data_IF_426145398337
#
_entry.id   IF_426145398337
#
_cell.length_a   1.000
_cell.length_b   1.000
_cell.length_c   1.000
_cell.angle_alpha   90.00
_cell.angle_beta   90.00
_cell.angle_gamma   90.00
#
_symmetry.space_group_name_H-M   'P 1'
#
loop_
_entity.id
_entity.type
_entity.pdbx_description
1 polymer ?
#
# COMPACT_ATOMS: atom_id res chain seq x y z
N UNK A 1 -0.51 55.55 -6.89
CA UNK A 1 1.02 54.44 -6.77
C UNK A 1 0.94 53.85 -5.08
N UNK A 2 0.86 55.45 -3.86
CA UNK A 2 1.02 54.90 -2.80
C UNK A 2 0.38 54.03 -2.84
N UNK A 3 -0.97 53.90 -2.50
CA UNK A 3 -1.97 51.99 -1.87
C UNK A 3 -1.41 51.03 -2.88
N UNK A 4 -0.91 51.24 -3.96
CA UNK A 4 -0.37 49.87 -4.79
C UNK A 4 0.86 49.53 -3.94
N UNK A 5 1.83 49.94 -3.80
CA UNK A 5 3.15 49.90 -3.02
C UNK A 5 2.48 49.57 -1.92
N UNK A 6 1.66 49.90 -0.96
CA UNK A 6 1.16 49.81 0.69
C UNK A 6 0.56 48.00 0.14
N UNK A 7 -0.28 47.82 -0.96
CA UNK A 7 -0.76 46.09 -1.00
C UNK A 7 0.18 45.17 -1.57
N UNK A 8 1.39 45.84 -2.40
CA UNK A 8 1.91 44.96 -2.38
C UNK A 8 3.12 44.43 -1.17
N UNK A 9 3.55 45.16 -0.18
CA UNK A 9 4.22 45.19 0.92
C UNK A 9 3.39 44.19 1.75
N UNK A 10 2.11 44.71 1.67
CA UNK A 10 1.57 43.77 2.47
C UNK A 10 1.34 42.08 2.41
N UNK A 11 1.77 41.74 0.97
CA UNK A 11 1.18 40.78 0.08
C UNK A 11 2.90 39.84 0.57
N UNK A 12 3.99 40.69 0.89
CA UNK A 12 5.16 39.97 0.56
C UNK A 12 5.18 40.42 2.26
N UNK A 13 4.60 40.59 3.03
CA UNK A 13 4.54 40.58 4.39
C UNK A 13 3.80 39.48 4.60
N UNK A 14 3.24 39.25 4.30
CA UNK A 14 1.91 38.17 4.42
C UNK A 14 2.95 36.96 3.90
N UNK A 15 3.72 36.70 2.90
CA UNK A 15 4.07 35.73 2.16
C UNK A 15 5.62 35.56 3.03
N UNK A 16 6.00 36.48 3.63
CA UNK A 16 7.43 36.00 4.09
C UNK A 16 6.35 35.68 5.84
N UNK A 17 5.75 36.20 6.11
CA UNK A 17 5.18 35.44 8.06
C UNK A 17 4.60 33.93 7.24
N UNK A 18 3.87 33.58 6.51
CA UNK A 18 3.31 31.86 5.94
C UNK A 18 5.27 31.26 5.67
N UNK A 19 5.88 31.82 4.94
CA UNK A 19 7.29 31.08 5.03
C UNK A 19 7.78 30.85 6.12
N UNK A 20 8.08 31.89 7.13
CA UNK A 20 8.60 31.78 8.06
C UNK A 20 8.10 30.83 9.12
N UNK A 21 7.30 30.63 9.51
CA UNK A 21 5.92 30.17 10.21
C UNK A 21 6.06 28.55 9.35
N UNK A 22 5.87 28.63 7.96
CA UNK A 22 6.09 27.42 7.62
C UNK A 22 7.48 26.56 7.87
N UNK A 23 8.95 27.26 7.88
CA UNK A 23 9.77 26.91 8.22
C UNK A 23 10.18 26.37 9.99
N UNK A 24 9.11 27.06 10.69
CA UNK A 24 9.29 26.74 12.07
C UNK A 24 8.87 25.60 12.28
N UNK A 25 7.35 25.52 11.90
CA UNK A 25 7.01 24.00 12.14
C UNK A 25 7.42 23.02 11.41
N UNK A 26 8.39 23.13 10.48
CA UNK A 26 9.28 21.97 9.86
C UNK A 26 10.22 21.96 10.69
N UNK A 27 10.63 22.99 11.55
CA UNK A 27 12.11 22.91 12.17
C UNK A 27 11.84 22.74 13.56
N UNK A 28 10.07 22.35 14.17
CA UNK A 28 9.87 22.27 15.65
C UNK A 28 9.82 20.62 15.65
N UNK A 29 9.91 19.78 15.21
CA UNK A 29 9.35 18.44 14.83
C UNK A 29 8.21 18.02 15.21
N UNK A 30 7.21 19.28 14.88
CA UNK A 30 6.00 19.11 15.44
C UNK A 30 4.78 17.58 13.99
N UNK A 31 5.66 17.59 13.05
CA UNK A 31 5.17 16.60 11.77
C UNK A 31 5.97 15.28 12.29
N UNK A 32 5.22 14.08 12.90
CA UNK A 32 6.07 13.05 13.03
C UNK A 32 6.36 12.72 11.45
N UNK A 33 7.54 11.99 12.27
CA UNK A 33 8.49 11.39 10.47
C UNK A 33 8.76 9.71 11.10
N UNK A 34 7.89 9.05 11.74
CA UNK A 34 8.14 7.85 12.34
C UNK A 34 6.62 7.43 11.34
N UNK A 35 7.70 5.90 11.11
CA UNK A 35 6.44 4.91 9.90
C UNK A 35 5.01 4.48 10.88
N UNK A 36 5.19 4.72 12.61
CA UNK A 36 3.89 3.80 12.81
C UNK A 36 3.24 4.93 13.46
N UNK A 37 3.38 6.17 13.32
CA UNK A 37 2.48 7.18 13.41
C UNK A 37 1.11 7.11 12.42
N UNK A 38 0.12 6.88 13.63
CA UNK A 38 -1.06 7.28 12.42
C UNK A 38 -1.37 8.80 11.27
N UNK A 39 -2.14 8.42 10.05
CA UNK A 39 -1.70 9.88 9.52
C UNK A 39 -2.84 10.52 9.86
N UNK A 40 -3.04 11.86 9.46
CA UNK A 40 -4.21 12.76 10.13
C UNK A 40 -4.72 13.21 9.32
N UNK A 41 -6.14 13.37 9.70
CA UNK A 41 -7.72 13.45 9.04
C UNK A 41 -6.99 13.87 7.40
N UNK A 42 -6.69 15.55 7.54
CA UNK A 42 -6.06 16.12 6.54
C UNK A 42 -5.30 15.60 5.78
N UNK A 43 -3.99 15.15 6.11
CA UNK A 43 -3.15 14.00 5.47
C UNK A 43 -4.24 12.89 4.43
N UNK A 44 -4.81 12.23 5.09
CA UNK A 44 -5.81 11.58 4.46
C UNK A 44 -6.44 12.00 2.96
N UNK A 45 -7.19 13.29 3.39
CA UNK A 45 -8.24 13.91 2.87
C UNK A 45 -7.03 14.46 1.63
N UNK A 46 -5.98 14.60 1.58
CA UNK A 46 -5.22 15.56 0.96
C UNK A 46 -4.67 14.51 -0.31
N UNK A 47 -4.01 13.42 0.37
CA UNK A 47 -3.66 12.19 -0.34
C UNK A 47 -4.24 11.42 -0.98
N UNK A 48 -6.00 11.49 -0.26
CA UNK A 48 -7.07 10.51 -0.70
C UNK A 48 -7.84 11.30 -2.13
N UNK A 49 -7.83 12.66 -1.87
CA UNK A 49 -8.10 13.73 -3.91
C UNK A 49 -6.99 13.57 -4.65
N UNK A 50 -6.07 13.72 -4.04
CA UNK A 50 -4.35 13.57 -5.26
C UNK A 50 -4.71 12.44 -6.01
N UNK A 51 -4.77 11.09 -5.33
CA UNK A 51 -4.62 9.65 -5.92
C UNK A 51 -6.29 9.33 -6.92
N UNK A 52 -6.89 9.86 -6.05
CA UNK A 52 -8.49 9.80 -7.12
C UNK A 52 -8.29 10.67 -8.62
N UNK A 53 -7.40 11.59 -8.34
CA UNK A 53 -7.46 12.55 -9.48
C UNK A 53 -6.49 12.14 -10.44
N UNK A 54 -5.56 11.68 -9.93
CA UNK A 54 -4.68 10.68 -10.63
C UNK A 54 -5.31 9.70 -11.23
N UNK A 55 -6.16 8.65 -10.66
CA UNK A 55 -6.70 7.21 -11.22
C UNK A 55 -7.62 7.87 -11.90
N UNK A 56 -8.45 8.58 -12.29
CA UNK A 56 -9.53 9.64 -13.55
C UNK A 56 -9.09 9.92 -14.09
N UNK A 57 -7.69 9.83 -14.44
CA UNK A 57 -7.06 10.46 -15.52
C UNK A 57 -6.46 9.46 -16.23
N UNK A 58 -5.69 8.87 -15.41
CA UNK A 58 -4.46 7.53 -15.76
C UNK A 58 -4.31 6.63 -16.01
N UNK A 59 -5.65 6.05 -15.25
CA UNK A 59 -6.01 4.57 -14.84
C UNK A 59 -6.71 4.28 -16.43
N UNK A 60 -6.30 2.84 -16.94
CA UNK A 60 -6.48 2.25 -17.76
C UNK A 60 -8.61 2.34 -17.92
N UNK A 61 -9.09 2.86 -18.82
CA UNK A 61 -10.60 2.73 -18.71
C UNK A 61 -11.27 1.50 -19.58
N UNK A 62 -10.33 0.56 -20.73
CA UNK A 62 -10.61 -0.38 -21.11
C UNK A 62 -10.81 -1.54 -20.21
N UNK A 63 -12.38 -2.30 -20.72
CA UNK A 63 -12.36 -3.47 -19.85
C UNK A 63 -10.75 -4.52 -19.38
N UNK A 64 -10.96 -5.41 -18.22
CA UNK A 64 -9.83 -6.03 -18.00
C UNK A 64 -9.70 -6.96 -19.39
N UNK A 65 -8.67 -7.24 -20.16
CA UNK A 65 -8.42 -8.24 -21.33
C UNK A 65 -8.19 -9.69 -20.87
N UNK A 66 -7.59 -10.07 -19.75
CA UNK A 66 -7.94 -11.24 -18.78
C UNK A 66 -9.67 -11.71 -18.56
N UNK A 67 -9.50 -12.76 -19.57
CA UNK A 67 -11.10 -13.65 -19.24
C UNK A 67 -11.21 -13.89 -17.83
N UNK A 68 -12.62 -13.58 -17.39
CA UNK A 68 -12.84 -14.44 -15.94
C UNK A 68 -13.04 -16.08 -16.07
N UNK A 69 -12.05 -16.50 -15.49
CA UNK A 69 -12.24 -18.17 -15.46
C UNK A 69 -11.45 -18.48 -14.19
N UNK A 70 -11.80 -19.86 -13.85
CA UNK A 70 -10.84 -20.44 -12.75
C UNK A 70 -9.36 -20.14 -12.64
N UNK A 71 -8.97 -20.71 -13.95
CA UNK A 71 -7.43 -20.88 -14.30
C UNK A 71 -6.89 -19.80 -13.96
N UNK A 72 -7.57 -18.21 -14.33
CA UNK A 72 -7.05 -16.97 -14.33
C UNK A 72 -7.38 -16.57 -13.22
N UNK A 73 -8.12 -16.85 -12.08
CA UNK A 73 -8.65 -16.32 -10.68
C UNK A 73 -7.31 -17.03 -10.24
N UNK A 74 -7.18 -18.90 -10.06
CA UNK A 74 -6.02 -18.98 -9.29
C UNK A 74 -4.94 -18.78 -9.86
N UNK A 75 -4.46 -17.88 -10.76
CA UNK A 75 -3.13 -17.72 -11.34
C UNK A 75 -3.36 -16.33 -10.47
N UNK A 76 -4.45 -15.59 -10.17
CA UNK A 76 -4.07 -13.76 -9.43
C UNK A 76 -3.76 -14.53 -8.20
N UNK A 77 -4.55 -15.14 -7.31
CA UNK A 77 -4.34 -15.94 -6.43
C UNK A 77 -2.79 -15.98 -5.59
N UNK A 78 -2.21 -17.58 -7.02
CA UNK A 78 -0.50 -17.57 -6.64
C UNK A 78 0.28 -16.13 -6.59
N UNK A 79 0.03 -15.29 -7.81
CA UNK A 79 0.56 -14.28 -7.90
C UNK A 79 0.41 -13.26 -6.91
N UNK A 80 -0.76 -12.76 -5.73
CA UNK A 80 -0.75 -12.56 -4.38
C UNK A 80 -0.43 -12.76 -3.72
N UNK A 81 -0.18 -14.31 -3.41
CA UNK A 81 0.23 -15.06 -2.68
C UNK A 81 1.77 -14.44 -2.64
N UNK A 82 2.40 -14.52 -3.44
CA UNK A 82 3.65 -14.25 -3.90
C UNK A 82 4.22 -12.81 -3.35
N UNK A 83 3.47 -11.69 -4.10
CA UNK A 83 3.85 -10.26 -4.07
C UNK A 83 3.37 -9.62 -2.87
N UNK A 84 2.12 -10.05 -2.45
CA UNK A 84 1.18 -9.05 -1.65
C UNK A 84 0.65 -9.27 -0.57
N UNK A 85 0.75 -10.71 -0.07
CA UNK A 85 0.17 -11.22 0.81
C UNK A 85 1.55 -10.97 2.27
N UNK A 86 2.86 -10.44 1.61
CA UNK A 86 3.18 -10.13 2.87
C UNK A 86 3.17 -8.72 3.87
N UNK A 87 2.52 -7.73 3.22
CA UNK A 87 1.97 -6.36 3.18
C UNK A 87 0.25 -6.68 3.63
N UNK A 88 -0.54 -7.21 2.64
CA UNK A 88 -1.76 -7.16 2.48
C UNK A 88 -2.80 -8.36 2.80
N UNK A 89 -1.89 -9.07 3.71
CA UNK A 89 -2.37 -10.10 4.49
C UNK A 89 -3.28 -11.56 3.93
N UNK A 90 -3.99 -12.24 4.14
CA UNK A 90 -4.39 -13.62 3.69
C UNK A 90 -5.81 -13.54 3.35
N UNK A 91 -6.11 -14.74 3.08
CA UNK A 91 -7.62 -15.44 3.46
C UNK A 91 -8.33 -15.33 5.03
N UNK A 92 -7.10 -16.12 6.04
CA UNK A 92 -7.22 -16.15 6.77
C UNK A 92 -7.42 -14.85 7.61
N UNK A 93 -7.94 -14.20 7.19
CA UNK A 93 -8.15 -12.50 7.49
C UNK A 93 -8.89 -12.00 8.86
N UNK A 94 -9.03 -12.82 9.46
CA UNK A 94 -9.27 -12.78 10.85
C UNK A 94 -8.13 -12.08 11.50
N UNK A 95 -7.09 -12.74 11.21
CA UNK A 95 -5.65 -12.95 11.79
C UNK A 95 -5.48 -11.56 11.79
N UNK A 96 -4.07 -11.00 12.74
CA UNK A 96 -4.04 -9.72 12.98
C UNK A 96 -3.13 -9.53 11.78
N UNK A 97 -3.13 -8.30 11.17
CA UNK A 97 -2.23 -7.80 10.15
C UNK A 97 -0.89 -8.43 10.05
N UNK A 98 -0.49 -8.51 8.92
CA UNK A 98 1.28 -8.76 9.02
C UNK A 98 1.69 -8.07 10.04
N UNK A 99 3.35 -8.28 10.52
CA UNK A 99 4.06 -7.59 11.15
C UNK A 99 4.67 -6.14 10.71
N UNK A 100 5.46 -6.55 9.50
CA UNK A 100 5.39 -5.60 8.21
C UNK A 100 4.62 -4.36 8.10
N UNK A 101 3.12 -4.35 7.80
CA UNK A 101 2.06 -3.49 7.45
C UNK A 101 1.83 -3.01 9.09
N UNK A 102 2.39 -3.62 10.36
CA UNK A 102 2.12 -2.62 10.95
C UNK A 102 3.18 -1.60 11.18
N UNK A 103 4.08 -1.59 10.78
CA UNK A 103 5.69 -0.73 10.28
C UNK A 103 5.26 0.53 9.38
N UNK A 104 4.74 0.11 8.35
CA UNK A 104 4.66 0.92 7.14
C UNK A 104 3.49 2.05 7.47
N UNK A 105 4.01 3.14 6.94
CA UNK A 105 3.14 4.40 6.99
C UNK A 105 2.48 4.95 5.14
N UNK A 106 1.55 4.91 5.32
CA UNK A 106 -0.02 4.81 6.34
C UNK A 106 0.57 3.11 6.10
N UNK A 107 -0.41 2.28 6.66
CA UNK A 107 -0.46 0.66 7.07
C UNK A 107 -1.42 0.70 5.62
N UNK A 108 -0.99 -0.67 5.15
CA UNK A 108 -1.17 -1.15 3.83
C UNK A 108 -2.84 -1.59 4.64
N UNK A 109 -4.06 -1.45 3.52
CA UNK A 109 -5.09 -2.00 3.82
C UNK A 109 -5.09 -3.40 3.54
N UNK A 110 -5.57 -4.18 4.80
CA UNK A 110 -5.62 -5.74 4.52
C UNK A 110 -7.03 -6.16 3.42
N UNK A 111 -6.72 -6.31 2.38
CA UNK A 111 -7.58 -6.70 0.93
C UNK A 111 -8.45 -7.44 1.03
N UNK A 112 -8.35 -8.51 1.87
CA UNK A 112 -9.48 -9.53 2.47
C UNK A 112 -10.67 -8.72 3.17
N UNK A 113 -10.77 -8.07 3.69
CA UNK A 113 -11.83 -7.21 4.21
C UNK A 113 -11.72 -6.08 3.72
N UNK A 114 -10.88 -5.31 3.29
CA UNK A 114 -11.10 -3.63 2.50
C UNK A 114 -12.15 -3.37 1.43
N UNK A 115 -12.55 -3.92 1.11
CA UNK A 115 -13.44 -3.34 -0.14
C UNK A 115 -12.91 -3.07 -1.46
N UNK A 116 -11.92 -3.87 -1.84
CA UNK A 116 -11.04 -3.66 -3.15
C UNK A 116 -11.65 -4.15 -4.29
N UNK A 117 -12.79 -4.86 -3.66
CA UNK A 117 -13.41 -5.35 -5.20
C UNK A 117 -14.37 -3.98 -6.01
N UNK A 118 -14.39 -3.31 -5.08
CA UNK A 118 -15.56 -1.39 -5.43
C UNK A 118 -14.81 -1.03 -6.12
N UNK A 119 -13.74 -1.11 -6.58
CA UNK A 119 -12.90 -0.52 -7.25
C UNK A 119 -12.90 -0.45 -8.59
N UNK A 120 -12.88 0.04 -9.39
CA UNK A 120 -12.51 -0.02 -10.91
C UNK A 120 -11.65 -0.88 -11.74
N UNK A 121 -11.52 -1.63 -11.76
CA UNK A 121 -10.52 -2.99 -12.02
C UNK A 121 -9.33 -2.10 -13.26
N UNK A 122 -9.43 -1.08 -13.98
CA UNK A 122 -8.38 0.06 -14.07
C UNK A 122 -7.62 0.87 -12.92
N UNK A 123 -8.22 0.92 -11.85
CA UNK A 123 -7.93 1.22 -11.39
C UNK A 123 -6.94 0.86 -10.45
N UNK A 124 -7.16 -0.64 -10.13
CA UNK A 124 -6.56 -1.40 -9.48
C UNK A 124 -5.39 -2.11 -10.06
N UNK A 125 -5.58 -2.12 -11.36
CA UNK A 125 -4.20 -2.29 -12.44
C UNK A 125 -2.79 -1.15 -12.30
N UNK A 126 -3.70 -0.14 -12.41
CA UNK A 126 -2.60 1.53 -12.54
C UNK A 126 -2.39 1.22 -11.07
N UNK A 127 -2.80 1.26 -9.81
CA UNK A 127 -2.20 1.02 -8.16
C UNK A 127 -0.70 0.00 -8.40
N UNK A 128 -1.40 -1.21 -9.05
CA UNK A 128 -0.14 -2.30 -8.68
C UNK A 128 1.25 -1.68 -9.65
N UNK A 129 0.54 -1.59 -11.23
CA UNK A 129 1.85 -1.41 -11.66
C UNK A 129 2.52 -0.18 -11.66
N UNK A 130 2.11 0.71 -10.91
CA UNK A 130 2.93 2.14 -10.70
C UNK A 130 3.59 2.42 -8.84
N UNK A 131 2.25 1.66 -8.25
CA UNK A 131 2.79 1.88 -7.09
C UNK A 131 2.13 3.31 -6.81
N UNK A 132 1.80 3.58 -5.14
CA UNK A 132 1.57 4.37 -4.31
C UNK A 132 2.94 5.62 -3.74
N UNK A 133 2.58 6.67 -4.05
CA UNK A 133 3.68 7.34 -3.55
C UNK A 133 3.56 7.81 -2.26
N UNK A 134 4.99 7.69 -1.39
CA UNK A 134 4.92 7.67 -0.41
C UNK A 134 4.28 6.96 0.77
N UNK A 135 3.82 6.10 0.30
CA UNK A 135 3.69 4.57 0.94
C UNK A 135 4.50 3.65 0.93
N UNK A 136 4.08 2.44 1.73
CA UNK A 136 5.32 1.30 1.39
C UNK A 136 4.72 0.44 0.17
N UNK A 137 3.59 0.71 -0.42
CA UNK A 137 3.40 -0.26 -2.28
C UNK A 137 3.93 0.40 -3.37
N UNK A 138 5.04 -0.17 -3.66
CA UNK A 138 6.56 -0.95 -4.63
C UNK A 138 5.65 -0.48 -6.21
N UNK A 139 6.11 0.13 -7.15
CA UNK A 139 6.09 -0.09 -8.46
C UNK A 139 5.95 -1.62 -8.81
N UNK A 140 5.15 -2.61 -9.28
CA UNK A 140 5.66 -3.65 -9.46
C UNK A 140 6.14 -3.88 -11.31
N UNK A 141 5.99 -2.44 -12.16
CA UNK A 141 5.97 -3.07 -13.39
C UNK A 141 7.43 -3.42 -13.69
N UNK A 142 7.73 -3.25 -13.26
CA UNK A 142 9.42 -3.78 -12.97
C UNK A 142 9.58 -5.29 -12.75
N UNK A 143 8.93 -6.25 -12.04
CA UNK A 143 9.17 -7.60 -11.56
C UNK A 143 7.51 -8.44 -12.21
N UNK A 144 6.36 -7.35 -12.52
CA UNK A 144 5.17 -8.33 -13.02
C UNK A 144 5.05 -7.18 -14.73
N UNK A 145 4.67 -8.43 -15.50
CA UNK A 145 4.31 -7.30 -16.97
C UNK A 145 2.83 -7.39 -16.78
N UNK A 146 2.08 -6.56 -17.95
CA UNK A 146 0.87 -6.19 -17.85
C UNK A 146 0.02 -7.54 -17.43
N UNK A 147 -0.07 -8.31 -18.46
CA UNK A 147 -1.17 -9.47 -17.94
C UNK A 147 -1.17 -10.03 -17.08
N UNK A 148 -0.20 -10.51 -16.09
CA UNK A 148 0.34 -10.71 -14.59
C UNK A 148 -0.19 -9.59 -13.84
N UNK A 149 -0.57 -7.83 -14.12
CA UNK A 149 -1.03 -7.26 -13.37
C UNK A 149 -2.56 -6.93 -13.36
N UNK A 150 -3.24 -7.56 -14.70
CA UNK A 150 -4.41 -7.62 -14.99
C UNK A 150 -4.91 -8.92 -14.33
N UNK A 151 -3.83 -9.95 -14.34
CA UNK A 151 -4.16 -11.11 -13.94
C UNK A 151 -4.64 -10.90 -11.71
N UNK A 152 -3.99 -10.36 -11.29
CA UNK A 152 -4.14 -9.76 -9.94
C UNK A 152 -5.30 -8.70 -9.91
N UNK A 153 -5.28 -7.76 -10.73
CA UNK A 153 -6.68 -6.93 -10.57
C UNK A 153 -8.56 -7.73 -10.55
N UNK A 154 -8.27 -8.51 -12.06
CA UNK A 154 -9.14 -9.66 -11.83
C UNK A 154 -9.61 -10.23 -10.41
N UNK A 155 -8.11 -11.22 -10.17
CA UNK A 155 -8.47 -11.85 -8.29
C UNK A 155 -9.01 -10.96 -7.74
N UNK A 156 -8.67 -9.58 -7.26
CA UNK A 156 -8.86 -8.71 -6.55
C UNK A 156 -10.63 -8.32 -6.48
N UNK A 157 -10.65 -8.01 -8.03
CA UNK A 157 -12.43 -7.69 -7.77
C UNK A 157 -13.36 -9.11 -7.79
N UNK A 158 -12.99 -10.11 -7.46
CA UNK A 158 -13.71 -11.24 -7.47
C UNK A 158 -13.45 -11.78 -5.82
N UNK A 159 -12.48 -11.06 -5.26
CA UNK A 159 -11.74 -11.48 -4.09
C UNK A 159 -13.56 -11.96 -3.16
N UNK A 160 -14.35 -11.43 -2.72
CA UNK A 160 -15.48 -11.52 -2.46
C UNK A 160 -16.50 -12.66 -2.99
N UNK A 161 -16.22 -13.27 -4.16
CA UNK A 161 -17.38 -13.95 -5.19
C UNK A 161 -16.66 -14.86 -5.37
N UNK A 162 -15.57 -15.50 -5.25
CA UNK A 162 -14.63 -16.55 -5.99
C UNK A 162 -15.73 -18.04 -5.98
N UNK A 163 -15.78 -18.78 -7.11
CA UNK A 163 -16.31 -20.08 -7.09
C UNK A 163 -15.22 -20.88 -6.15
N UNK A 164 -15.77 -22.26 -6.19
CA UNK A 164 -15.22 -22.96 -5.09
C UNK A 164 -13.96 -23.37 -5.36
N UNK A 165 -13.47 -23.28 -6.44
CA UNK A 165 -11.80 -23.99 -6.97
C UNK A 165 -11.24 -22.83 -6.55
N UNK A 166 -11.38 -21.55 -7.18
CA UNK A 166 -10.65 -20.22 -6.35
C UNK A 166 -10.54 -20.43 -4.84
N UNK A 167 -12.04 -20.07 -4.66
CA UNK A 167 -12.12 -20.47 -3.60
C UNK A 167 -11.35 -21.04 -2.24
N UNK A 168 -11.35 -22.57 -2.37
CA UNK A 168 -10.33 -22.95 -2.19
C UNK A 168 -8.80 -22.60 -1.99
N UNK A 169 -8.18 -22.57 -3.18
CA UNK A 169 -6.95 -21.95 -3.43
C UNK A 169 -6.87 -20.94 -2.38
N UNK A 170 -8.15 -20.05 -2.37
CA UNK A 170 -7.54 -18.61 -1.61
C UNK A 170 -7.41 -18.95 -0.12
N UNK A 171 -8.25 -19.79 0.21
CA UNK A 171 -8.38 -20.22 1.43
C UNK A 171 -6.81 -21.11 2.08
N UNK A 172 -6.43 -21.98 1.59
CA UNK A 172 -5.19 -22.71 1.34
C UNK A 172 -3.86 -21.53 1.74
N UNK A 173 -3.88 -20.33 1.01
CA UNK A 173 -2.69 -19.54 0.57
C UNK A 173 -2.33 -18.94 2.80
N UNK A 174 -3.69 -18.98 3.20
CA UNK A 174 -3.68 -18.84 4.81
C UNK A 174 -3.06 -19.77 5.41
N UNK A 175 -2.76 -20.72 5.14
CA UNK A 175 -2.63 -21.95 5.87
C UNK A 175 -1.13 -22.62 5.40
N UNK A 176 -0.83 -21.86 4.61
CA UNK A 176 0.73 -22.04 3.98
C UNK A 176 1.54 -20.74 4.36
N UNK A 177 1.64 -20.54 5.03
CA UNK A 177 2.27 -19.50 5.27
C UNK A 177 3.63 -19.47 6.09
N UNK A 178 4.88 -19.27 5.36
CA UNK A 178 6.45 -19.69 5.55
C UNK A 178 6.79 -19.24 6.64
N UNK A 179 6.11 -18.93 7.76
CA UNK A 179 6.61 -18.42 8.99
C UNK A 179 6.99 -20.19 9.81
N UNK A 180 7.01 -21.19 9.25
CA UNK A 180 6.93 -22.22 10.22
C UNK A 180 8.70 -22.89 9.88
N UNK A 181 9.69 -22.88 9.01
CA UNK A 181 10.48 -22.91 8.43
C UNK A 181 11.45 -22.44 8.86
N UNK A 182 11.13 -21.30 10.19
CA UNK A 182 12.77 -20.67 10.62
C UNK A 182 13.35 -21.88 11.57
N UNK A 183 14.35 -22.20 11.75
CA UNK A 183 15.18 -23.08 11.73
C UNK A 183 15.79 -22.80 13.35
N UNK A 184 14.77 -23.61 14.41
CA UNK A 184 15.04 -23.14 16.11
C UNK A 184 16.33 -23.28 16.07
N UNK A 185 16.62 -21.77 16.52
CA UNK A 185 17.94 -21.78 17.38
C UNK A 185 18.22 -23.04 18.52
N UNK A 186 19.27 -23.77 18.10
CA UNK A 186 19.45 -24.69 18.90
C UNK A 186 19.83 -23.93 19.86
N UNK A 187 20.24 -23.59 21.41
CA UNK A 187 21.08 -23.28 22.64
C UNK A 187 22.72 -24.02 21.86
N UNK A 188 23.58 -23.35 21.78
CA UNK A 188 24.95 -23.55 21.45
C UNK A 188 25.72 -22.57 22.35
N UNK A 189 25.41 -22.93 24.01
CA UNK A 189 25.99 -22.03 24.24
C UNK A 189 27.54 -22.00 24.33
N UNK A 190 28.20 -20.98 23.76
CA UNK A 190 29.53 -20.44 23.91
C UNK A 190 30.13 -20.72 25.41
N UNK A 191 30.73 -21.26 25.58
CA UNK A 191 32.06 -21.17 27.08
C UNK A 191 32.90 -19.84 27.30
N UNK A 192 32.69 -18.72 27.69
CA UNK A 192 33.52 -17.58 28.10
C UNK A 192 35.03 -18.24 28.16
N UNK A 193 35.94 -17.67 27.74
CA UNK A 193 37.44 -17.62 27.88
C UNK A 193 37.67 -16.94 29.14
N UNK A 194 38.24 -17.64 30.39
CA UNK A 194 38.73 -16.90 31.39
C UNK A 194 40.42 -16.03 31.15
N UNK A 195 40.60 -15.44 32.03
CA UNK A 195 41.40 -14.39 31.44
C UNK A 195 42.48 -14.86 31.76
N UNK A 196 43.90 -13.68 31.10
CA UNK A 196 45.53 -14.27 31.57
C UNK A 196 45.76 -12.66 31.08
#
# INVERSE_FOLDING_TARGET
>A
MQMLRSFILGIIFCAVVAAVGGYAVLYSGAIPANADAQPGSLEKFVAGIGLRAVLRNDAPRQPNPVPLTDANLIAGIRLYSTHCSVCHGTAAGNAAPPAIAKGEYPAPPQLASAGVEDDPQGWTFWKIKHGIRWTGMPSWRYELNDTQIWTLALFLKHMDKLPPGPQAAWQDIGHSSPAESAPTKSDTASPSPKGG
#
